data_IF_367066742925
#
_entry.id   IF_367066742925
#
_cell.length_a   1.000
_cell.length_b   1.000
_cell.length_c   1.000
_cell.angle_alpha   90.00
_cell.angle_beta   90.00
_cell.angle_gamma   90.00
#
_symmetry.space_group_name_H-M   'P 1'
#
loop_
_entity.id
_entity.type
_entity.pdbx_description
1 polymer ?
#
# COMPACT_ATOMS: atom_id res chain seq x y z
N UNK A 1 -19.62 -4.99 -3.77
CA UNK A 1 -18.03 -3.51 -3.17
C UNK A 1 -19.24 -2.22 -2.87
N UNK A 2 -18.99 -1.69 -1.79
CA UNK A 2 -19.86 -0.76 -1.11
C UNK A 2 -18.71 0.65 -1.57
N UNK A 3 -19.15 1.21 -1.89
CA UNK A 3 -18.06 2.49 -2.66
C UNK A 3 -17.18 2.83 -0.97
N UNK A 4 -17.78 2.45 0.20
CA UNK A 4 -16.91 2.79 1.38
C UNK A 4 -15.42 1.78 1.60
N UNK A 5 -15.30 0.71 0.58
CA UNK A 5 -13.97 -0.15 0.84
C UNK A 5 -13.20 -0.08 -0.17
N UNK A 6 -13.60 1.25 -0.85
CA UNK A 6 -12.12 1.91 -2.02
C UNK A 6 -10.60 2.40 -1.25
N UNK A 7 -9.51 1.68 -1.05
CA UNK A 7 -8.15 1.97 -0.97
C UNK A 7 -7.87 2.99 -2.18
N UNK A 8 -7.56 4.31 -1.57
CA UNK A 8 -7.37 5.80 -2.44
C UNK A 8 -5.28 5.33 -2.68
N UNK A 9 -5.31 5.99 -3.72
CA UNK A 9 -3.62 5.99 -3.54
C UNK A 9 -2.95 6.81 -1.96
N UNK A 10 -3.54 7.73 -1.95
CA UNK A 10 -2.96 8.56 -0.56
C UNK A 10 -3.11 8.13 0.61
N UNK A 11 -3.78 7.09 0.54
CA UNK A 11 -4.36 6.40 2.08
C UNK A 11 -3.10 4.57 1.62
N UNK A 12 -3.07 4.10 0.40
CA UNK A 12 -1.86 3.26 0.34
C UNK A 12 -0.19 3.93 0.43
N UNK A 13 0.13 5.53 0.07
CA UNK A 13 0.94 5.43 0.44
C UNK A 13 1.10 5.86 1.72
N UNK A 14 0.53 6.21 2.40
CA UNK A 14 0.34 5.76 4.31
C UNK A 14 0.32 5.16 4.58
N UNK A 15 0.12 4.01 4.38
CA UNK A 15 -0.22 2.37 4.79
C UNK A 15 1.55 1.87 4.98
N UNK A 16 2.09 2.17 3.45
CA UNK A 16 3.58 1.72 3.61
C UNK A 16 4.33 2.96 4.12
N UNK A 17 4.16 3.86 4.00
CA UNK A 17 5.42 4.56 5.18
C UNK A 17 4.74 4.41 6.78
N UNK A 18 3.75 4.37 7.25
CA UNK A 18 3.73 3.67 8.53
C UNK A 18 4.10 2.13 8.64
N UNK A 19 4.22 1.64 7.49
CA UNK A 19 5.03 0.35 7.45
C UNK A 19 6.73 0.17 7.79
N UNK A 20 7.02 1.78 7.34
CA UNK A 20 9.03 2.21 7.32
C UNK A 20 9.20 1.96 5.73
N UNK A 21 8.78 2.03 5.23
CA UNK A 21 8.75 1.29 3.74
C UNK A 21 9.33 2.61 2.83
N UNK A 22 10.17 2.38 1.87
CA UNK A 22 9.90 3.46 0.91
C UNK A 22 9.56 2.45 -0.42
N UNK A 23 9.24 3.33 -1.45
CA UNK A 23 8.62 2.22 -2.77
C UNK A 23 9.28 1.63 -3.36
N UNK A 24 10.45 1.82 -3.29
CA UNK A 24 11.32 0.90 -3.62
C UNK A 24 11.59 -0.08 -3.02
N UNK A 25 11.89 0.11 -1.71
CA UNK A 25 11.99 -1.09 -0.23
C UNK A 25 10.34 -1.98 -0.58
N UNK A 26 8.95 -1.50 -0.69
CA UNK A 26 8.11 -2.35 -1.09
C UNK A 26 8.18 -2.89 -2.51
N UNK A 27 8.35 -2.36 -3.09
CA UNK A 27 8.62 -2.71 -4.89
C UNK A 27 9.18 -4.42 -4.46
N UNK A 28 10.69 -3.97 -3.98
CA UNK A 28 11.56 -5.42 -4.02
C UNK A 28 10.79 -6.56 -2.97
N UNK A 29 9.87 -6.29 -1.73
CA UNK A 29 8.84 -7.06 -1.17
C UNK A 29 8.02 -7.72 -2.06
N UNK A 30 7.54 -7.09 -2.87
CA UNK A 30 6.26 -7.73 -3.77
C UNK A 30 6.93 -8.13 -5.39
N UNK A 31 7.71 -7.94 -5.19
CA UNK A 31 8.48 -8.52 -6.99
C UNK A 31 7.91 -7.60 -7.84
N UNK A 32 7.84 -6.05 -7.79
CA UNK A 32 7.37 -4.63 -8.71
C UNK A 32 8.43 -3.93 -9.01
N UNK A 33 8.08 -3.05 -9.78
CA UNK A 33 9.11 -2.21 -9.82
C UNK A 33 8.71 -0.96 -8.99
N UNK A 34 9.51 0.20 -8.80
CA UNK A 34 8.87 1.42 -7.89
C UNK A 34 7.97 1.87 -8.89
N UNK A 35 8.06 2.28 -10.30
CA UNK A 35 7.38 2.95 -11.02
C UNK A 35 5.74 2.29 -10.64
N UNK A 36 5.51 0.68 -10.39
CA UNK A 36 4.12 0.12 -10.29
C UNK A 36 3.69 0.63 -8.86
N UNK A 37 5.06 0.67 -7.92
CA UNK A 37 4.10 1.01 -6.59
C UNK A 37 3.52 2.57 -6.83
N UNK A 38 4.47 3.65 -7.61
CA UNK A 38 4.02 5.16 -7.97
C UNK A 38 2.63 4.93 -8.74
N UNK A 39 2.19 4.35 -9.36
CA UNK A 39 0.39 4.38 -10.12
C UNK A 39 -0.29 3.43 -9.02
N UNK A 40 0.09 2.92 -8.02
CA UNK A 40 -0.65 2.60 -6.85
C UNK A 40 -0.95 3.85 -6.00
N UNK A 41 0.03 4.34 -5.89
CA UNK A 41 0.34 5.70 -5.04
C UNK A 41 -0.39 6.82 -5.14
N UNK A 42 -0.45 6.97 -6.32
CA UNK A 42 -1.16 8.20 -7.29
C UNK A 42 -2.22 8.56 -6.62
N UNK A 43 -2.32 9.83 -6.30
CA UNK A 43 -3.36 10.34 -5.21
C UNK A 43 -5.04 10.65 -5.95
N UNK A 44 -6.11 10.27 -5.25
CA UNK A 44 -7.39 10.22 -6.00
C UNK A 44 -7.38 8.80 -7.13
N UNK A 45 -6.75 8.50 -7.41
CA UNK A 45 -6.98 6.84 -8.06
C UNK A 45 -7.00 5.91 -7.10
N UNK A 46 -8.12 5.04 -7.48
CA UNK A 46 -8.42 4.09 -6.83
C UNK A 46 -7.17 2.94 -6.67
N UNK A 47 -6.48 2.34 -5.72
CA UNK A 47 -5.76 1.40 -5.69
C UNK A 47 -6.46 -0.33 -6.20
N UNK A 48 -6.36 -0.89 -7.14
CA UNK A 48 -7.07 -2.34 -7.73
C UNK A 48 -7.25 -3.18 -6.66
N UNK A 49 -8.27 -3.79 -6.42
CA UNK A 49 -8.43 -4.86 -5.14
C UNK A 49 -7.42 -5.19 -4.55
N UNK A 50 -6.66 -6.26 -5.20
CA UNK A 50 -5.66 -7.02 -4.96
C UNK A 50 -4.73 -6.32 -4.09
N UNK A 51 -4.24 -5.15 -4.87
CA UNK A 51 -2.82 -4.21 -4.30
C UNK A 51 -3.55 -3.82 -2.99
N UNK A 52 -4.64 -3.19 -3.05
CA UNK A 52 -5.07 -2.61 -1.98
C UNK A 52 -5.41 -3.58 -0.29
N UNK A 53 -5.97 -5.08 -0.51
CA UNK A 53 -6.21 -5.57 0.55
C UNK A 53 -3.99 -6.11 0.54
N UNK A 54 -3.11 -6.61 -0.34
CA UNK A 54 -2.05 -5.78 0.66
C UNK A 54 -1.69 -5.02 1.07
N UNK A 55 -1.92 -3.76 0.63
CA UNK A 55 -1.84 -2.09 1.50
C UNK A 55 -1.97 -2.97 2.98
N UNK A 56 -3.41 -3.25 3.05
CA UNK A 56 -4.05 -3.06 4.41
C UNK A 56 -2.97 -4.14 4.92
N UNK A 57 -2.51 -5.37 5.06
CA UNK A 57 -1.55 -6.45 5.08
C UNK A 57 -0.51 -5.66 5.51
N UNK A 58 0.21 -4.60 5.25
CA UNK A 58 1.48 -3.67 5.70
C UNK A 58 1.02 -3.46 7.24
N UNK A 59 -0.19 -2.61 7.65
CA UNK A 59 -0.56 -2.22 8.78
C UNK A 59 -0.75 -3.06 10.19
N UNK A 60 -1.09 -4.59 9.45
CA UNK A 60 -1.22 -5.35 10.32
C UNK A 60 0.29 -6.01 10.80
N UNK A 61 1.42 -5.97 9.74
CA UNK A 61 2.69 -6.39 10.08
C UNK A 61 3.74 -5.19 10.91
N UNK A 62 2.97 -4.29 10.81
CA UNK A 62 3.64 -3.39 11.13
C UNK A 62 3.58 -2.81 12.75
N UNK A 63 2.30 -3.12 13.33
CA UNK A 63 1.71 -3.42 14.35
C UNK A 63 2.70 -4.69 15.24
N UNK A 64 2.63 -5.83 14.88
CA UNK A 64 3.05 -7.15 14.98
C UNK A 64 4.77 -6.37 15.43
N UNK A 65 5.23 -5.90 15.39
CA UNK A 65 7.18 -5.45 15.21
C UNK A 65 7.37 -3.96 16.18
N UNK A 66 5.94 -4.05 16.54
CA UNK A 66 6.24 -2.60 17.93
C UNK A 66 5.74 -3.29 19.14
N UNK A 67 5.56 -4.68 19.65
CA UNK A 67 5.35 -5.49 20.68
C UNK A 67 6.81 -6.51 20.77
#
# INVERSE_FOLDING_TARGET
>A
MTVEDTLYGEDAQALRKKAGLTQAGLAARWNLTRVQIGRYEKTGQPVPPKEADAYRGLALLAKQKAT
#
